data_IF_448612585074
#
_entry.id   IF_448612585074
#
_cell.length_a   1.000
_cell.length_b   1.000
_cell.length_c   1.000
_cell.angle_alpha   90.00
_cell.angle_beta   90.00
_cell.angle_gamma   90.00
#
_symmetry.space_group_name_H-M   'P 1'
#
loop_
_entity.id
_entity.type
_entity.pdbx_description
1 polymer ?
#
# COMPACT_ATOMS: atom_id res chain seq x y z
N UNK A 1 11.54 -4.53 -6.43
CA UNK A 1 11.57 -3.18 -5.59
C UNK A 1 10.41 -3.26 -4.62
N UNK A 2 10.62 -3.99 -3.11
CA UNK A 2 9.29 -3.53 -1.81
C UNK A 2 9.97 -2.75 -1.18
N UNK A 3 9.25 -1.76 -1.12
CA UNK A 3 9.89 -0.48 -0.14
C UNK A 3 8.45 0.26 0.54
N UNK A 4 8.39 0.37 1.47
CA UNK A 4 7.32 0.78 2.36
C UNK A 4 7.54 2.09 2.01
N UNK A 5 5.59 2.52 1.38
CA UNK A 5 5.54 4.07 0.22
C UNK A 5 5.73 5.22 1.45
N UNK A 6 6.06 5.05 2.68
CA UNK A 6 6.17 5.86 3.75
C UNK A 6 4.90 6.36 4.25
N UNK A 7 4.96 7.52 5.17
CA UNK A 7 3.56 7.84 5.62
C UNK A 7 3.46 8.78 4.88
N UNK A 8 2.00 8.58 4.30
CA UNK A 8 1.32 9.96 4.07
C UNK A 8 0.65 10.58 5.27
N UNK A 9 0.38 11.92 4.56
CA UNK A 9 -0.55 12.71 5.95
C UNK A 9 -1.85 13.50 5.22
N UNK A 10 -3.21 13.62 5.81
CA UNK A 10 -4.32 14.26 5.37
C UNK A 10 -4.24 15.13 6.34
N UNK A 11 -4.21 17.02 6.19
CA UNK A 11 -4.62 17.64 6.96
C UNK A 11 -6.30 17.67 6.88
N UNK A 12 -7.08 17.24 8.13
CA UNK A 12 -8.29 17.72 8.30
C UNK A 12 -8.94 18.43 9.57
N UNK A 13 -9.34 19.91 9.16
CA UNK A 13 -9.43 21.02 10.43
C UNK A 13 -7.63 21.02 11.25
N UNK A 14 -8.18 20.63 12.37
CA UNK A 14 -7.14 20.47 13.12
C UNK A 14 -6.27 19.55 13.93
N UNK A 15 -6.67 18.42 12.63
CA UNK A 15 -5.89 17.45 12.71
C UNK A 15 -5.32 16.65 11.72
N UNK A 16 -4.57 15.78 11.68
CA UNK A 16 -3.95 14.91 10.84
C UNK A 16 -4.55 12.79 10.55
N UNK A 17 -4.73 12.81 9.69
CA UNK A 17 -4.81 12.16 9.64
C UNK A 17 -3.85 10.99 8.52
N UNK A 18 -3.39 9.94 8.94
CA UNK A 18 -2.11 9.35 8.39
C UNK A 18 -2.42 8.09 7.84
N UNK A 19 -1.66 7.85 6.65
CA UNK A 19 -2.22 7.05 5.69
C UNK A 19 -0.78 6.10 5.46
N UNK A 20 -0.74 4.60 6.04
CA UNK A 20 0.54 4.12 5.52
C UNK A 20 0.01 2.76 4.52
N UNK A 21 1.32 2.60 4.04
CA UNK A 21 0.87 1.51 2.87
C UNK A 21 2.13 0.37 3.83
N UNK A 22 1.17 -0.70 3.77
CA UNK A 22 2.33 -1.98 4.33
C UNK A 22 2.37 -3.14 2.71
N UNK A 23 3.37 -2.94 2.38
CA UNK A 23 3.93 -3.76 1.36
C UNK A 23 3.55 -4.98 2.15
N UNK A 24 2.50 -6.14 1.16
CA UNK A 24 2.64 -7.59 1.57
C UNK A 24 3.32 -8.47 1.01
N UNK A 25 3.79 -9.48 1.17
CA UNK A 25 4.79 -10.35 0.36
C UNK A 25 4.43 -10.61 -0.84
N UNK A 26 2.96 -11.44 -0.52
CA UNK A 26 2.72 -11.83 -1.91
C UNK A 26 1.20 -12.44 -2.28
N UNK A 27 0.36 -11.95 -1.10
CA UNK A 27 -0.85 -11.99 -1.15
C UNK A 27 -1.85 -10.44 -1.05
N UNK A 28 -1.72 -10.07 -0.57
CA UNK A 28 -2.08 -8.59 -0.27
C UNK A 28 -1.42 -7.32 0.16
N UNK A 29 -2.01 -6.33 -0.52
CA UNK A 29 -0.86 -4.84 0.01
C UNK A 29 -2.22 -4.23 0.88
N UNK A 30 -1.74 -3.69 1.71
CA UNK A 30 -2.83 -2.95 2.48
C UNK A 30 -2.37 -1.47 2.95
N UNK A 31 -3.42 -0.72 3.12
CA UNK A 31 -2.89 0.69 3.43
C UNK A 31 -4.21 0.87 4.49
N UNK A 32 -3.54 1.35 5.58
CA UNK A 32 -4.15 1.56 7.03
C UNK A 32 -4.58 3.12 6.94
N UNK A 33 -5.21 3.54 7.56
CA UNK A 33 -5.80 4.99 8.12
C UNK A 33 -6.20 5.14 9.54
N UNK A 34 -5.46 6.16 9.98
CA UNK A 34 -5.55 6.33 11.67
C UNK A 34 -4.94 8.01 11.86
N UNK A 35 -5.68 8.25 12.79
CA UNK A 35 -5.29 9.69 13.67
C UNK A 35 -5.45 9.47 14.69
N UNK A 36 -5.89 8.83 15.33
CA UNK A 36 -5.39 8.99 17.41
C UNK A 36 -4.32 8.12 17.15
N UNK A 37 -2.98 8.23 17.41
CA UNK A 37 -2.08 7.55 18.50
C UNK A 37 -1.23 8.22 19.38
N UNK A 38 -0.70 6.87 20.12
CA UNK A 38 0.31 7.16 21.44
C UNK A 38 1.78 7.25 20.55
N UNK A 39 2.51 8.52 20.53
CA UNK A 39 3.84 7.97 20.18
C UNK A 39 4.64 7.81 20.88
N UNK A 40 5.71 6.52 20.55
CA UNK A 40 6.37 6.35 21.64
C UNK A 40 8.07 6.29 21.26
N UNK A 41 9.03 6.77 21.74
CA UNK A 41 10.51 7.55 21.01
C UNK A 41 11.28 5.93 21.11
N UNK A 42 11.65 5.99 20.28
CA UNK A 42 12.57 4.70 19.80
C UNK A 42 13.76 4.33 21.21
N UNK A 43 14.33 5.68 21.32
CA UNK A 43 14.80 5.52 22.71
C UNK A 43 14.04 4.54 23.89
N UNK A 44 13.12 5.39 24.01
CA UNK A 44 12.04 4.00 24.91
C UNK A 44 12.17 3.01 24.90
N UNK A 45 11.89 2.47 23.94
CA UNK A 45 11.57 0.96 23.53
C UNK A 45 12.94 0.47 23.60
N UNK A 46 14.17 0.61 22.98
CA UNK A 46 15.64 0.27 23.46
C UNK A 46 15.45 0.21 24.86
N UNK A 47 15.80 1.32 25.59
CA UNK A 47 15.89 1.71 26.76
C UNK A 47 15.21 0.54 27.59
N UNK A 48 13.81 0.26 27.62
CA UNK A 48 13.14 -0.80 27.95
C UNK A 48 13.32 -1.91 28.25
N UNK A 49 13.49 -2.15 26.56
CA UNK A 49 14.06 -3.82 26.07
C UNK A 49 15.29 -4.13 27.36
N UNK A 50 16.55 -3.02 27.16
CA UNK A 50 17.95 -3.27 27.93
C UNK A 50 17.63 -3.39 29.57
N UNK A 51 16.59 -2.50 30.34
CA UNK A 51 16.09 -2.85 31.43
C UNK A 51 15.05 -4.24 31.73
N UNK A 52 14.62 -4.70 30.99
CA UNK A 52 13.85 -5.83 31.21
C UNK A 52 12.42 -4.98 31.80
N UNK A 53 12.20 -3.88 31.10
CA UNK A 53 10.98 -3.04 31.97
C UNK A 53 9.92 -3.72 31.24
N UNK A 54 8.50 -3.34 31.49
CA UNK A 54 7.49 -3.34 30.73
C UNK A 54 7.21 -2.02 30.01
N UNK A 55 6.62 -1.74 28.40
CA UNK A 55 6.51 -0.69 27.91
C UNK A 55 4.57 -0.42 28.44
N UNK A 56 3.91 0.53 28.63
CA UNK A 56 2.59 1.09 28.21
C UNK A 56 2.53 1.01 27.06
N UNK A 57 1.71 0.00 26.24
CA UNK A 57 1.61 -0.23 24.90
C UNK A 57 -0.07 0.28 25.06
N UNK A 58 -0.83 0.90 26.14
CA UNK A 58 -1.62 1.12 25.64
C UNK A 58 -2.10 2.76 24.95
N UNK A 59 -3.03 2.52 23.75
CA UNK A 59 -2.81 3.26 22.40
C UNK A 59 -2.39 3.35 21.49
N UNK A 60 -1.15 2.47 21.72
CA UNK A 60 -0.25 1.95 20.40
C UNK A 60 -1.61 1.36 19.17
N UNK A 61 -1.11 1.75 17.95
CA UNK A 61 -1.85 1.12 16.63
C UNK A 61 -0.93 -0.29 16.35
N UNK A 62 -1.93 -1.30 16.40
CA UNK A 62 -1.68 -2.68 15.95
C UNK A 62 -1.75 -2.69 14.41
N UNK A 63 -1.15 -2.54 13.56
CA UNK A 63 -1.22 -2.88 12.10
C UNK A 63 -1.65 -4.63 11.82
N UNK A 64 -1.75 -5.14 12.95
CA UNK A 64 -1.66 -6.77 12.55
C UNK A 64 -0.48 -7.43 12.34
N UNK A 65 -0.55 -8.16 11.03
CA UNK A 65 0.58 -8.88 10.94
C UNK A 65 2.10 -8.28 10.59
N UNK A 66 2.98 -9.14 10.86
CA UNK A 66 4.18 -8.37 10.71
C UNK A 66 3.99 -7.01 9.64
N UNK A 67 5.14 -5.98 9.69
CA UNK A 67 5.02 -4.55 9.19
C UNK A 67 5.40 -4.87 7.68
N UNK A 68 5.39 -5.96 7.03
CA UNK A 68 5.77 -6.57 5.73
C UNK A 68 4.67 -7.47 4.94
N UNK A 69 3.17 -7.92 5.91
CA UNK A 69 2.68 -9.07 5.30
C UNK A 69 1.10 -8.34 4.97
N UNK A 70 0.50 -7.22 5.34
CA UNK A 70 -0.37 -6.61 4.88
C UNK A 70 -1.42 -7.25 6.07
N UNK A 71 -2.76 -7.49 5.57
CA UNK A 71 -4.16 -7.68 6.30
C UNK A 71 -3.80 -9.17 6.42
N UNK A 72 -3.05 -9.97 5.62
CA UNK A 72 -3.22 -11.52 5.32
C UNK A 72 -1.69 -12.18 6.29
N UNK A 73 -1.86 -13.23 6.72
CA UNK A 73 -0.39 -13.70 7.07
C UNK A 73 0.04 -13.98 5.87
N UNK A 74 1.50 -14.57 6.00
CA UNK A 74 2.64 -15.14 5.19
C UNK A 74 2.15 -16.13 4.41
N UNK A 75 1.59 -16.21 3.23
CA UNK A 75 1.89 -17.79 2.95
C UNK A 75 3.43 -18.41 2.67
N UNK A 76 3.45 -19.36 2.10
CA UNK A 76 4.82 -20.34 1.78
C UNK A 76 4.06 -20.84 0.39
N UNK A 77 4.21 -19.87 -0.92
CA UNK A 77 4.02 -20.42 -2.00
C UNK A 77 4.42 -21.64 -2.39
N UNK A 78 4.09 -22.60 -2.71
CA UNK A 78 4.80 -23.93 -3.65
C UNK A 78 4.10 -24.14 -4.92
N UNK A 79 4.60 -24.86 -5.70
CA UNK A 79 4.25 -25.73 -7.21
C UNK A 79 3.37 -26.89 -6.62
N UNK A 80 2.25 -27.36 -6.75
CA UNK A 80 2.12 -28.93 -6.77
C UNK A 80 2.97 -30.01 -7.53
N UNK A 81 3.10 -30.58 -6.79
CA UNK A 81 4.62 -31.47 -7.96
C UNK A 81 3.07 -32.64 -8.88
N UNK A 82 2.03 -32.72 -8.81
CA UNK A 82 0.98 -33.64 -9.25
C UNK A 82 0.33 -32.72 -10.41
N UNK A 83 0.13 -31.48 -10.49
CA UNK A 83 -0.44 -30.62 -11.33
C UNK A 83 0.30 -28.84 -11.24
N UNK A 84 1.17 -28.86 -12.21
CA UNK A 84 1.22 -27.74 -12.11
C UNK A 84 0.73 -26.43 -12.44
N UNK A 85 -0.49 -26.61 -12.79
CA UNK A 85 -1.74 -25.28 -12.47
C UNK A 85 -1.98 -25.11 -11.34
N UNK A 86 -1.71 -25.76 -10.13
CA UNK A 86 -1.84 -25.74 -8.95
C UNK A 86 -1.13 -25.05 -7.70
N UNK A 87 -0.95 -24.38 -7.28
CA UNK A 87 -0.14 -23.82 -6.14
C UNK A 87 -0.71 -24.13 -4.63
N UNK A 88 0.25 -24.60 -3.85
CA UNK A 88 0.14 -25.17 -2.71
C UNK A 88 0.77 -23.81 -2.01
N UNK A 89 -0.25 -23.49 -1.17
CA UNK A 89 -0.10 -21.86 -0.04
C UNK A 89 0.01 -22.90 1.63
N UNK A 90 1.29 -22.56 2.20
CA UNK A 90 1.31 -23.00 3.55
C UNK A 90 0.89 -21.61 4.35
N UNK A 91 0.26 -21.52 5.10
CA UNK A 91 0.07 -20.11 6.23
C UNK A 91 0.75 -20.38 7.40
N UNK A 92 2.15 -19.25 7.19
CA UNK A 92 2.68 -19.54 8.90
C UNK A 92 1.78 -18.35 9.78
N UNK A 93 1.90 -19.16 10.98
CA UNK A 93 1.58 -18.32 12.04
C UNK A 93 -0.13 -18.24 12.14
N UNK A 94 -0.77 -19.05 11.35
CA UNK A 94 -1.87 -19.32 11.91
C UNK A 94 -2.85 -19.33 12.66
N UNK A 95 -2.35 -19.78 13.60
CA UNK A 95 -3.15 -19.48 14.85
C UNK A 95 -2.98 -18.61 16.20
N UNK A 96 -1.66 -17.65 15.95
CA UNK A 96 -1.33 -15.98 16.76
C UNK A 96 -2.44 -15.17 15.51
N UNK A 97 -2.93 -15.66 14.13
CA UNK A 97 -3.51 -14.77 13.32
C UNK A 97 -4.80 -14.67 13.87
N UNK A 98 -5.39 -16.21 13.83
CA UNK A 98 -7.15 -16.16 14.29
C UNK A 98 -7.06 -15.04 15.66
N UNK A 99 -6.05 -15.33 16.61
CA UNK A 99 -5.75 -14.99 17.87
C UNK A 99 -6.27 -13.33 18.31
N UNK A 100 -5.86 -12.66 17.27
CA UNK A 100 -5.37 -11.17 17.43
C UNK A 100 -6.27 -10.52 16.01
N UNK A 101 -6.99 -11.09 15.08
CA UNK A 101 -7.69 -10.73 14.45
C UNK A 101 -8.36 -9.64 14.39
N UNK A 102 -9.15 -10.07 15.59
CA UNK A 102 -10.31 -8.64 16.34
C UNK A 102 -9.60 -7.78 17.21
N UNK A 103 -8.12 -7.39 17.46
CA UNK A 103 -7.26 -6.65 18.10
C UNK A 103 -6.62 -5.65 17.29
N UNK A 104 -6.72 -5.57 16.24
CA UNK A 104 -5.89 -5.06 14.85
C UNK A 104 -7.22 -4.21 14.59
N UNK A 105 -6.59 -2.98 13.93
CA UNK A 105 -7.24 -2.20 13.38
C UNK A 105 -7.26 -2.41 12.10
N UNK A 106 -8.37 -2.62 11.51
CA UNK A 106 -8.81 -2.73 9.79
C UNK A 106 -8.22 -1.50 8.72
N UNK A 107 -7.89 -2.44 7.93
CA UNK A 107 -7.21 -1.55 6.40
C UNK A 107 -8.10 -0.71 6.04
N UNK A 108 -7.65 0.42 5.52
CA UNK A 108 -8.19 1.43 5.03
C UNK A 108 -9.20 0.76 3.69
N UNK A 109 -8.41 -0.07 2.67
CA UNK A 109 -8.23 -0.85 1.56
C UNK A 109 -7.22 -1.73 1.54
N UNK A 110 -7.82 -2.69 0.56
CA UNK A 110 -7.10 -3.68 0.30
C UNK A 110 -6.63 -4.15 -1.27
N UNK A 111 -5.74 -4.47 -2.06
CA UNK A 111 -5.55 -5.28 -3.00
C UNK A 111 -4.80 -6.00 -3.33
N UNK A 112 -4.94 -7.40 -3.82
CA UNK A 112 -4.09 -8.36 -3.65
C UNK A 112 -4.03 -8.87 -5.18
N UNK A 113 -2.52 -9.38 -5.34
CA UNK A 113 -1.70 -10.29 -5.89
C UNK A 113 -2.16 -11.11 -6.84
N UNK A 114 -3.47 -11.41 -6.39
CA UNK A 114 -4.23 -12.71 -7.12
C UNK A 114 -5.77 -11.88 -7.06
N UNK A 115 -6.31 -11.12 -7.54
CA UNK A 115 -7.44 -10.28 -7.30
C UNK A 115 -8.55 -11.26 -8.53
N UNK A 116 -9.63 -12.05 -8.34
CA UNK A 116 -9.91 -12.39 -9.64
C UNK A 116 -11.24 -11.37 -9.87
N UNK A 117 -11.87 -10.24 -9.48
CA UNK A 117 -12.34 -9.70 -9.47
C UNK A 117 -12.56 -8.80 -10.81
N UNK A 118 -13.67 -8.86 -11.77
CA UNK A 118 -13.28 -8.09 -12.93
C UNK A 118 -12.65 -6.96 -13.45
N UNK A 119 -13.13 -6.11 -12.40
CA UNK A 119 -12.72 -4.50 -12.07
C UNK A 119 -11.53 -4.34 -11.35
N UNK A 120 -11.19 -5.50 -10.85
CA UNK A 120 -9.69 -4.89 -10.05
C UNK A 120 -8.35 -5.47 -10.83
N UNK A 121 -6.92 -5.12 -10.61
CA UNK A 121 -5.43 -5.06 -10.94
C UNK A 121 -4.99 -6.31 -9.76
N UNK A 122 -4.10 -7.34 -10.25
CA UNK A 122 -3.95 -8.12 -9.48
C UNK A 122 -2.26 -7.38 -9.37
N UNK A 123 -2.45 -6.89 -8.09
CA UNK A 123 -0.69 -6.09 -7.79
C UNK A 123 0.26 -6.61 -7.66
N UNK A 124 1.62 -6.22 -7.21
CA UNK A 124 3.11 -6.41 -7.29
C UNK A 124 3.69 -6.13 -6.47
N UNK A 125 3.52 -4.77 -5.66
CA UNK A 125 4.25 -4.12 -4.69
C UNK A 125 3.36 -2.83 -4.91
N UNK A 126 2.68 -1.99 -3.12
CA UNK A 126 2.39 -1.19 -2.97
C UNK A 126 3.67 0.36 -3.07
N UNK A 127 3.74 0.96 -3.83
CA UNK A 127 5.32 1.91 -4.48
C UNK A 127 4.66 3.36 -3.71
N UNK A 128 3.10 4.00 -3.29
CA UNK A 128 3.06 5.36 -3.16
C UNK A 128 1.67 5.23 -2.79
N UNK A 129 1.46 5.86 -1.67
CA UNK A 129 0.23 6.62 -1.46
C UNK A 129 0.11 7.66 -1.11
N UNK A 130 -0.60 9.31 -1.60
CA UNK A 130 -1.26 10.34 -1.34
C UNK A 130 -2.65 10.84 -1.49
N UNK A 131 -3.15 11.66 -0.52
CA UNK A 131 -4.26 11.68 -0.33
C UNK A 131 -4.21 13.10 -1.62
N UNK A 132 -5.55 12.84 -1.91
CA UNK A 132 -5.78 14.18 -2.66
C UNK A 132 -6.51 15.59 -2.18
N UNK A 133 -6.29 16.51 -2.38
CA UNK A 133 -7.08 17.32 -2.16
C UNK A 133 -7.56 18.46 -2.30
N UNK A 134 -7.20 18.41 -4.05
CA UNK A 134 -7.13 19.20 -5.36
C UNK A 134 -8.65 18.78 -6.05
N UNK A 135 -9.26 20.30 -6.74
CA UNK A 135 -10.63 19.49 -7.48
C UNK A 135 -9.78 19.66 -9.03
N UNK A 136 -9.07 19.52 -9.43
CA UNK A 136 -8.87 19.26 -11.22
C UNK A 136 -9.18 18.25 -12.11
N UNK A 137 -8.54 17.08 -10.48
CA UNK A 137 -9.16 15.64 -11.09
C UNK A 137 -10.69 15.04 -11.02
N UNK A 138 -11.60 15.37 -11.78
CA UNK A 138 -13.13 15.19 -11.50
C UNK A 138 -13.55 13.83 -10.57
N UNK A 139 -13.81 13.95 -9.36
CA UNK A 139 -14.67 12.60 -8.58
C UNK A 139 -13.41 11.88 -7.23
N UNK A 140 -12.20 12.73 -7.47
CA UNK A 140 -10.91 12.77 -6.60
C UNK A 140 -10.79 13.16 -5.50
N UNK A 141 -11.29 14.38 -5.44
CA UNK A 141 -11.15 15.37 -4.18
C UNK A 141 -11.59 14.53 -3.03
N UNK A 142 -10.64 15.10 -2.06
CA UNK A 142 -10.57 14.33 -0.83
C UNK A 142 -10.27 12.67 -0.93
N UNK A 143 -9.89 11.84 -2.11
CA UNK A 143 -9.80 10.60 -2.02
C UNK A 143 -8.55 10.34 -1.41
N UNK A 144 -8.23 9.37 -1.37
CA UNK A 144 -6.52 8.19 -1.32
C UNK A 144 -6.22 8.02 -2.37
N UNK A 145 -5.32 8.41 -3.08
CA UNK A 145 -4.80 7.99 -4.08
C UNK A 145 -3.12 6.77 -4.05
N UNK A 146 -3.33 6.06 -5.07
CA UNK A 146 -2.01 4.59 -4.52
C UNK A 146 -1.84 4.14 -5.56
N UNK A 147 -0.43 3.60 -5.56
CA UNK A 147 0.08 3.42 -7.08
C UNK A 147 1.19 1.81 -6.78
N UNK A 148 0.87 0.89 -7.93
CA UNK A 148 1.15 -0.29 -7.89
C UNK A 148 2.57 -0.34 -8.86
N UNK A 149 3.53 -1.21 -8.77
CA UNK A 149 5.14 -0.56 -8.77
C UNK A 149 4.19 -1.64 -10.76
N UNK A 150 3.62 -2.43 -10.69
CA UNK A 150 3.32 -3.41 -11.86
C UNK A 150 1.99 -3.57 -11.94
N UNK A 151 1.14 -4.09 -12.51
CA UNK A 151 -0.12 -4.99 -13.36
C UNK A 151 0.54 -6.28 -13.17
N UNK A 152 0.27 -7.00 -12.29
CA UNK A 152 0.57 -8.72 -12.80
C UNK A 152 -0.06 -8.97 -14.52
N UNK A 153 0.68 -9.88 -15.15
CA UNK A 153 -0.10 -10.45 -16.07
C UNK A 153 -0.08 -9.01 -17.45
N UNK A 154 0.24 -8.11 -16.97
CA UNK A 154 0.01 -7.13 -18.42
C UNK A 154 2.02 -7.04 -18.97
N UNK A 155 1.76 -6.94 -20.25
CA UNK A 155 2.58 -6.73 -20.90
C UNK A 155 2.28 -5.91 -22.45
N UNK A 156 3.45 -4.40 -22.70
CA UNK A 156 4.69 -4.44 -21.61
C UNK A 156 4.25 -3.81 -19.93
N UNK A 157 5.22 -4.00 -19.16
CA UNK A 157 5.07 -3.89 -17.76
C UNK A 157 4.40 -2.60 -18.14
N UNK A 158 3.29 -2.27 -16.99
CA UNK A 158 2.68 -1.27 -16.59
C UNK A 158 2.18 -1.44 -14.75
N UNK A 159 2.70 -0.19 -14.38
CA UNK A 159 1.80 0.07 -13.47
C UNK A 159 0.36 0.16 -12.98
N UNK A 160 -0.07 0.05 -11.32
CA UNK A 160 -1.54 0.70 -11.50
C UNK A 160 -1.50 1.83 -10.71
N UNK A 161 -2.66 2.60 -11.48
CA UNK A 161 -3.22 3.46 -9.99
C UNK A 161 -4.48 3.56 -10.19
N UNK A 162 -4.85 3.57 -8.53
CA UNK A 162 -5.85 3.50 -7.74
C UNK A 162 -6.53 4.57 -6.64
N UNK A 163 -8.01 4.42 -6.11
CA UNK A 163 -8.08 5.19 -5.51
C UNK A 163 -9.03 4.83 -4.42
N UNK A 164 -9.26 5.00 -2.86
CA UNK A 164 -10.38 5.14 -2.51
C UNK A 164 -10.60 5.82 -1.89
N UNK A 165 -12.14 5.98 -1.15
CA UNK A 165 -12.34 7.05 -0.54
C UNK A 165 -12.15 7.23 1.25
N UNK A 166 -12.13 8.79 1.83
CA UNK A 166 -11.54 8.60 3.25
C UNK A 166 -12.74 7.30 3.82
N UNK A 167 -12.29 6.54 4.84
CA UNK A 167 -13.29 5.89 5.80
C UNK A 167 -14.05 6.47 6.20
N UNK A 168 -15.88 6.50 6.21
CA UNK A 168 -16.87 6.60 6.58
C UNK A 168 -17.65 5.70 7.66
N UNK A 169 -17.43 4.58 7.79
CA UNK A 169 -17.67 3.55 8.46
C UNK A 169 -16.81 2.35 8.77
N UNK A 170 -16.85 2.03 9.96
CA UNK A 170 -16.04 1.10 10.61
C UNK A 170 -15.99 -0.37 9.64
N UNK A 171 -15.75 -0.19 8.50
CA UNK A 171 -15.63 -1.00 7.43
C UNK A 171 -14.55 -1.20 6.14
N UNK A 172 -13.88 -1.99 5.57
CA UNK A 172 -13.06 -1.72 4.69
C UNK A 172 -13.61 -1.38 3.64
N UNK A 173 -12.72 -0.15 3.12
CA UNK A 173 -13.78 0.29 1.69
C UNK A 173 -12.97 -0.66 0.09
N UNK A 174 -13.36 -0.56 -0.45
CA UNK A 174 -13.30 -1.06 -1.56
C UNK A 174 -12.56 -0.16 -2.22
N UNK A 175 -11.73 -0.31 -3.44
CA UNK A 175 -10.79 0.63 -4.25
C UNK A 175 -11.35 1.01 -5.86
N UNK A 176 -11.17 2.02 -6.70
CA UNK A 176 -11.04 1.96 -7.77
C UNK A 176 -10.51 2.20 -8.53
N UNK A 177 -9.99 1.79 -9.90
CA UNK A 177 -9.16 2.30 -10.37
C UNK A 177 -9.17 3.59 -11.25
N UNK A 178 -7.84 4.22 -11.23
CA UNK A 178 -8.04 5.77 -12.47
C UNK A 178 -7.23 4.99 -13.83
N UNK A 179 -8.35 4.79 -14.60
CA UNK A 179 -7.64 5.06 -16.49
C UNK A 179 -7.03 5.86 -16.98
N UNK A 180 -5.52 5.69 -17.35
CA UNK A 180 -4.13 6.68 -17.54
C UNK A 180 -4.48 6.63 -18.94
N UNK A 181 -4.96 7.69 -19.77
CA UNK A 181 -4.99 8.36 -21.20
C UNK A 181 -3.31 8.31 -22.19
N UNK A 182 -2.67 8.21 -21.07
CA UNK A 182 -0.94 8.90 -21.30
C UNK A 182 -0.65 7.51 -22.02
N UNK A 183 -0.14 7.84 -23.33
CA UNK A 183 0.52 6.78 -24.34
C UNK A 183 2.08 6.13 -23.68
N UNK A 184 2.54 5.57 -23.08
CA UNK A 184 3.61 4.93 -22.59
C UNK A 184 4.59 4.67 -23.68
N UNK A 185 3.70 4.37 -25.24
CA UNK A 185 4.23 3.83 -25.91
C UNK A 185 4.77 1.71 -26.34
N UNK A 186 5.63 1.43 -26.72
CA UNK A 186 5.97 0.08 -26.76
C UNK A 186 6.95 -0.37 -25.19
N UNK A 187 7.41 0.82 -24.82
CA UNK A 187 8.54 0.82 -23.22
C UNK A 187 7.34 0.58 -22.03
N UNK A 188 8.45 0.06 -21.25
CA UNK A 188 7.38 -0.48 -19.68
C UNK A 188 7.50 0.77 -19.45
N UNK A 189 6.59 0.97 -18.32
CA UNK A 189 6.09 1.99 -17.69
C UNK A 189 5.90 1.23 -15.92
N UNK A 190 7.17 1.29 -14.95
CA UNK A 190 7.14 1.16 -13.82
C UNK A 190 6.58 2.58 -12.97
N UNK A 191 6.00 2.21 -11.85
CA UNK A 191 5.11 3.23 -11.29
C UNK A 191 6.02 3.09 -9.75
N UNK A 192 6.78 3.96 -9.60
CA UNK A 192 7.98 4.35 -8.19
C UNK A 192 7.53 5.06 -7.19
N UNK A 193 7.08 5.75 -7.46
CA UNK A 193 6.71 6.70 -6.36
C UNK A 193 5.42 7.88 -6.90
N UNK A 194 4.15 7.99 -5.37
CA UNK A 194 3.46 9.13 -6.07
C UNK A 194 4.19 10.17 -4.53
N UNK A 195 3.95 11.45 -5.38
CA UNK A 195 4.09 12.50 -4.62
C UNK A 195 2.97 13.90 -4.47
N UNK A 196 2.97 14.92 -4.30
CA UNK A 196 2.13 15.93 -4.18
C UNK A 196 3.11 17.32 -4.08
N UNK A 197 2.14 18.51 -4.41
CA UNK A 197 2.30 20.10 -3.51
C UNK A 197 2.15 19.75 -2.16
N UNK A 198 2.41 21.08 -1.65
CA UNK A 198 2.50 21.16 -0.27
C UNK A 198 1.04 21.31 0.07
N UNK A 199 -0.09 21.78 -0.44
CA UNK A 199 -0.98 22.04 -0.82
C UNK A 199 -1.88 20.61 -1.15
N UNK A 200 -1.38 19.65 -1.32
CA UNK A 200 -1.81 18.13 -1.72
C UNK A 200 -3.12 18.33 -2.69
N UNK A 201 -2.87 19.50 -3.79
CA UNK A 201 -4.08 19.65 -4.63
C UNK A 201 -3.64 19.21 -6.34
N UNK A 202 -1.83 18.97 -6.16
CA UNK A 202 -1.38 18.43 -7.37
C UNK A 202 -0.78 16.89 -7.04
N UNK A 203 -1.42 15.79 -8.30
CA UNK A 203 -0.08 14.38 -7.93
C UNK A 203 0.87 14.78 -9.06
N UNK A 204 2.17 14.00 -8.79
CA UNK A 204 3.11 13.61 -9.02
C UNK A 204 3.60 12.21 -9.16
N UNK A 205 3.65 11.56 -10.29
CA UNK A 205 4.10 10.42 -10.47
C UNK A 205 5.18 9.85 -11.05
N UNK A 206 6.20 9.62 -10.28
CA UNK A 206 7.45 8.93 -10.54
C UNK A 206 7.12 7.85 -11.63
N UNK A 207 7.69 7.41 -12.53
CA UNK A 207 7.91 6.13 -13.31
C UNK A 207 8.72 6.05 -13.98
N UNK A 208 8.98 4.97 -14.05
CA UNK A 208 11.04 4.04 -14.63
C UNK A 208 10.48 3.55 -15.65
N UNK A 209 10.86 2.95 -16.78
CA UNK A 209 11.48 2.74 -18.18
C UNK A 209 11.95 1.46 -17.57
N UNK A 210 12.74 1.09 -16.87
CA UNK A 210 13.34 -0.02 -16.43
C UNK A 210 13.33 -0.62 -14.80
N UNK A 211 13.32 -1.65 -14.86
CA UNK A 211 13.55 -2.23 -13.27
C UNK A 211 14.91 -1.77 -12.82
N UNK A 212 16.14 -1.97 -13.50
CA UNK A 212 16.96 -1.96 -13.68
C UNK A 212 18.13 -0.36 -12.88
N UNK A 213 18.07 -0.31 -11.27
CA UNK A 213 18.30 0.65 -10.92
C UNK A 213 19.52 1.69 -11.53
N UNK A 214 20.53 0.82 -12.46
CA UNK A 214 21.84 1.25 -12.89
C UNK A 214 21.48 1.83 -14.10
N UNK A 215 19.94 1.35 -15.01
CA UNK A 215 19.99 1.95 -16.38
C UNK A 215 19.81 3.47 -16.22
N UNK A 216 20.62 3.94 -16.64
CA UNK A 216 20.95 5.73 -16.70
C UNK A 216 19.22 6.48 -17.32
N UNK A 217 18.97 7.59 -16.81
CA UNK A 217 17.72 8.72 -17.53
C UNK A 217 16.78 7.65 -17.76
N UNK A 218 16.18 6.63 -17.23
CA UNK A 218 14.81 6.14 -17.75
C UNK A 218 14.22 6.56 -16.91
N UNK A 219 14.11 7.62 -15.93
CA UNK A 219 12.99 8.26 -14.65
C UNK A 219 12.50 9.40 -15.37
N UNK A 220 11.16 9.51 -15.46
CA UNK A 220 10.00 10.36 -15.86
C UNK A 220 9.71 10.75 -14.73
N UNK A 221 8.94 12.13 -14.53
CA UNK A 221 7.88 12.67 -13.81
C UNK A 221 6.72 12.98 -14.01
N UNK A 222 5.59 12.64 -14.44
CA UNK A 222 4.42 13.37 -14.62
C UNK A 222 3.63 13.94 -14.03
N UNK A 223 2.77 15.30 -14.06
CA UNK A 223 1.55 15.69 -13.19
C UNK A 223 0.42 14.99 -13.66
N UNK A 224 -0.45 14.56 -12.74
CA UNK A 224 -1.69 13.80 -12.82
C UNK A 224 -2.67 15.02 -12.84
N UNK A 225 -3.30 15.23 -14.20
CA UNK A 225 -5.25 16.31 -13.95
C UNK A 225 -6.14 15.44 -14.99
#
# INVERSE_FOLDING_TARGET
VRNISGIAFQRYYNQYIKYVGNVGQDLVESIFSFACYKPIPATEIVSAYAQNRILDQTGMINFGWRGWEGDLPTPIINPCLSNPSLIEETIAYYIETISTATKRILPLTCYYHLDPRPDKFSGTALTGVQPYMGNEIPGLTGCIIFIDFVKRGQSPARGALAYTNVRTECKQNDYSLIEINYDFGPQSAYFVSLGTNTAQSKLYLGVYGSTNVTDYNHGTVFEIY
#
